data_IF_602806998531
#
_entry.id   IF_602806998531
#
_cell.length_a   1.000
_cell.length_b   1.000
_cell.length_c   1.000
_cell.angle_alpha   90.00
_cell.angle_beta   90.00
_cell.angle_gamma   90.00
#
_symmetry.space_group_name_H-M   'P 1'
#
loop_
_entity.id
_entity.type
_entity.pdbx_description
1 polymer ?
#
# COMPACT_ATOMS: atom_id res chain seq x y z
N UNK A 1 -14.24 11.95 6.20
CA UNK A 1 -14.18 11.24 5.38
C UNK A 1 -12.83 11.70 4.25
N UNK A 2 -11.70 10.92 4.42
CA UNK A 2 -10.66 11.61 3.77
C UNK A 2 -10.71 11.12 2.44
N UNK A 3 -10.17 11.68 1.36
CA UNK A 3 -10.63 11.84 0.13
C UNK A 3 -9.29 10.76 -0.30
N UNK A 4 -9.64 9.58 -1.18
CA UNK A 4 -8.52 9.07 -1.74
C UNK A 4 -6.98 9.84 -2.35
N UNK A 5 -7.10 11.23 -2.66
CA UNK A 5 -6.54 11.64 -2.90
C UNK A 5 -5.62 12.76 -1.88
N UNK A 6 -5.86 12.53 -0.81
CA UNK A 6 -5.09 13.27 0.20
C UNK A 6 -4.36 12.21 0.34
N UNK A 7 -3.84 10.99 0.37
CA UNK A 7 -3.09 10.45 0.79
C UNK A 7 -1.96 9.37 -0.19
N UNK A 8 -2.46 10.06 -1.92
CA UNK A 8 -1.87 9.40 -2.77
C UNK A 8 0.10 9.50 -2.94
N UNK A 9 0.87 9.19 -3.74
CA UNK A 9 2.14 8.85 -3.82
C UNK A 9 2.60 10.01 -3.64
N UNK A 10 2.30 11.02 -4.85
CA UNK A 10 2.32 12.38 -4.94
C UNK A 10 2.82 13.51 -3.65
N UNK A 11 1.31 13.70 -3.05
CA UNK A 11 1.26 13.97 -1.60
C UNK A 11 2.51 13.31 -0.86
N UNK A 12 2.41 12.25 0.02
CA UNK A 12 3.27 11.43 0.74
C UNK A 12 4.53 11.81 0.18
N UNK A 13 5.00 11.66 -1.08
CA UNK A 13 6.49 12.15 -1.25
C UNK A 13 6.35 13.35 -0.90
N UNK A 14 5.44 14.56 -1.12
CA UNK A 14 6.31 15.60 -1.36
C UNK A 14 6.17 15.91 0.61
N UNK A 15 5.44 15.54 1.07
CA UNK A 15 5.26 15.67 2.54
C UNK A 15 6.47 15.29 3.07
N UNK A 16 7.43 14.07 3.02
CA UNK A 16 8.10 13.88 3.36
C UNK A 16 9.64 14.12 3.08
N UNK A 17 10.01 14.89 2.19
CA UNK A 17 10.35 15.67 0.99
C UNK A 17 10.82 17.13 2.35
N UNK A 18 9.44 17.58 2.20
CA UNK A 18 9.70 19.19 3.14
C UNK A 18 9.82 18.68 4.10
N UNK A 19 9.37 17.97 5.39
CA UNK A 19 9.65 17.76 6.40
C UNK A 19 10.65 17.50 6.72
N UNK A 20 12.00 16.85 5.78
CA UNK A 20 12.99 16.61 5.68
C UNK A 20 14.23 18.20 4.68
N UNK A 21 13.14 19.17 4.80
CA UNK A 21 13.68 20.14 4.13
C UNK A 21 14.70 19.82 2.57
N UNK A 22 14.02 18.92 1.92
CA UNK A 22 14.45 18.75 0.78
C UNK A 22 14.18 19.52 0.00
N UNK A 23 14.69 20.03 -1.03
CA UNK A 23 14.06 21.00 -2.44
C UNK A 23 13.73 19.53 -3.40
N UNK A 24 12.81 19.66 -4.62
CA UNK A 24 12.46 18.58 -5.57
C UNK A 24 14.02 18.82 -6.37
N UNK A 25 14.62 19.61 -6.72
CA UNK A 25 15.70 19.54 -7.23
C UNK A 25 16.90 18.61 -6.52
N UNK A 26 17.09 19.02 -5.45
CA UNK A 26 17.83 17.99 -4.77
C UNK A 26 17.51 16.63 -3.92
N UNK A 27 16.28 15.99 -3.73
CA UNK A 27 15.90 14.88 -4.43
C UNK A 27 16.22 14.27 -5.65
N UNK A 28 15.83 15.42 -6.67
CA UNK A 28 16.51 14.45 -7.77
C UNK A 28 17.66 14.13 -8.55
N UNK A 29 18.92 15.30 -7.90
CA UNK A 29 20.14 14.92 -7.73
C UNK A 29 20.42 13.51 -6.67
N UNK A 30 19.96 13.43 -5.82
CA UNK A 30 20.65 12.30 -4.69
C UNK A 30 19.59 11.33 -5.02
N UNK A 31 18.53 11.05 -5.38
CA UNK A 31 17.74 9.50 -6.33
C UNK A 31 18.80 9.24 -7.62
N UNK A 32 19.06 10.23 -8.21
CA UNK A 32 19.85 9.89 -9.58
C UNK A 32 18.41 10.45 -10.92
N UNK A 33 17.76 10.98 -10.14
CA UNK A 33 16.82 11.59 -11.30
C UNK A 33 16.78 12.82 -12.08
N UNK A 34 16.00 13.23 -13.06
CA UNK A 34 15.46 14.64 -13.61
C UNK A 34 14.54 15.22 -12.46
N UNK A 35 15.34 16.46 -12.23
CA UNK A 35 14.11 17.33 -11.85
C UNK A 35 12.59 17.27 -12.36
N UNK A 36 12.34 17.58 -13.00
CA UNK A 36 11.26 17.14 -14.12
C UNK A 36 10.40 15.67 -13.75
N UNK A 37 11.22 14.67 -13.17
CA UNK A 37 10.72 13.56 -13.09
C UNK A 37 10.20 13.60 -11.22
N UNK A 38 10.73 14.25 -10.34
CA UNK A 38 10.52 14.35 -9.17
C UNK A 38 8.90 15.44 -8.94
N UNK A 39 9.10 16.38 -10.05
CA UNK A 39 8.28 17.63 -10.13
C UNK A 39 7.13 16.83 -10.15
N UNK A 40 6.65 15.85 -11.46
CA UNK A 40 5.46 14.95 -12.45
C UNK A 40 5.36 14.14 -11.23
N UNK A 41 6.33 13.44 -10.47
CA UNK A 41 5.63 12.32 -9.24
C UNK A 41 4.92 13.14 -8.09
N UNK A 42 5.54 14.30 -7.70
CA UNK A 42 4.48 15.13 -6.88
C UNK A 42 2.89 15.29 -7.50
N UNK A 43 3.21 15.76 -8.42
CA UNK A 43 1.95 16.31 -8.79
C UNK A 43 0.92 15.31 -9.47
N UNK A 44 1.49 14.07 -8.97
CA UNK A 44 0.71 12.74 -9.60
C UNK A 44 0.38 12.93 -11.77
N UNK A 45 1.04 13.49 -12.19
CA UNK A 45 0.97 13.71 -13.36
C UNK A 45 1.75 11.93 -13.68
N UNK A 46 2.72 11.51 -12.95
CA UNK A 46 3.30 10.40 -13.45
C UNK A 46 3.37 9.14 -12.52
N UNK A 47 3.27 8.09 -12.70
CA UNK A 47 3.01 7.02 -11.09
C UNK A 47 4.57 6.71 -11.20
N UNK A 48 5.10 6.29 -10.32
CA UNK A 48 6.65 5.64 -10.06
C UNK A 48 6.63 3.84 -9.97
N UNK A 49 7.94 3.64 -10.26
CA UNK A 49 8.00 2.14 -10.45
C UNK A 49 8.28 1.96 -8.95
N UNK A 50 8.06 0.60 -8.55
CA UNK A 50 8.89 0.15 -7.12
C UNK A 50 10.53 0.58 -6.89
N UNK A 51 11.19 0.43 -7.80
CA UNK A 51 12.59 0.77 -7.76
C UNK A 51 12.55 2.36 -7.65
N UNK A 52 12.46 3.05 -8.35
CA UNK A 52 11.92 4.52 -8.22
C UNK A 52 11.87 5.14 -6.80
N UNK A 53 10.14 4.24 -6.38
CA UNK A 53 9.95 4.70 -4.73
C UNK A 53 11.04 4.45 -3.89
N UNK A 54 11.86 3.07 -4.06
CA UNK A 54 13.09 2.98 -3.06
C UNK A 54 14.08 4.23 -3.08
N UNK A 55 14.72 4.14 -4.06
CA UNK A 55 15.57 5.67 -4.52
C UNK A 55 15.32 6.58 -4.37
N UNK A 56 14.09 7.13 -4.14
CA UNK A 56 13.56 8.36 -3.78
C UNK A 56 13.77 7.83 -1.84
N UNK A 57 13.43 6.71 -1.65
CA UNK A 57 12.99 6.95 0.01
C UNK A 57 14.40 6.64 0.59
N UNK A 58 15.41 6.00 0.05
CA UNK A 58 16.91 6.16 0.21
C UNK A 58 17.11 7.34 0.28
N UNK A 59 17.38 8.21 -1.05
CA UNK A 59 17.89 9.54 -0.97
C UNK A 59 17.38 10.26 -0.02
N UNK A 60 16.15 10.07 0.45
CA UNK A 60 15.77 10.78 2.03
C UNK A 60 16.35 10.72 3.14
N UNK A 61 16.41 9.50 3.03
CA UNK A 61 16.93 8.57 4.29
C UNK A 61 16.20 8.30 4.73
N UNK A 62 14.72 7.85 4.28
CA UNK A 62 13.79 7.09 5.42
C UNK A 62 13.99 6.32 6.38
N UNK A 63 13.49 6.16 7.65
CA UNK A 63 13.54 4.65 9.00
C UNK A 63 12.04 3.86 7.67
N UNK A 64 12.49 2.62 7.90
CA UNK A 64 11.64 1.84 7.52
C UNK A 64 10.03 1.83 7.70
N UNK A 65 9.73 2.29 8.57
CA UNK A 65 8.12 2.50 8.64
C UNK A 65 8.01 3.48 7.87
N UNK A 66 8.49 4.47 7.71
CA UNK A 66 8.40 5.59 6.44
C UNK A 66 8.70 4.98 5.51
N UNK A 67 9.30 4.79 5.08
CA UNK A 67 9.60 3.77 3.46
C UNK A 67 8.54 2.87 2.73
N UNK A 68 8.04 2.11 4.25
CA UNK A 68 6.96 1.04 4.05
C UNK A 68 5.35 1.96 3.79
N UNK A 69 5.35 2.89 4.00
CA UNK A 69 4.50 4.13 4.09
C UNK A 69 4.35 4.63 2.53
N UNK A 70 5.77 5.19 2.31
CA UNK A 70 5.82 5.88 0.66
C UNK A 70 5.26 4.43 -0.04
N UNK A 71 5.99 3.62 0.04
CA UNK A 71 5.79 1.79 -0.70
C UNK A 71 4.06 1.78 -1.42
N UNK A 72 3.59 1.98 0.10
CA UNK A 72 1.69 1.49 0.36
C UNK A 72 0.98 2.83 -0.45
N UNK A 73 1.69 4.35 -0.31
CA UNK A 73 0.78 5.05 -1.20
C UNK A 73 1.44 5.40 -2.69
N UNK A 74 2.20 4.58 -2.92
CA UNK A 74 2.46 4.20 -4.33
C UNK A 74 1.98 2.86 -5.18
N UNK A 75 1.13 2.02 -4.23
CA UNK A 75 0.31 1.20 -4.35
C UNK A 75 1.49 -0.40 -4.32
N UNK A 76 2.89 -0.26 -3.52
CA UNK A 76 3.53 -1.39 -3.54
C UNK A 76 3.68 -2.11 -2.25
N UNK A 77 3.54 -2.94 -2.12
CA UNK A 77 3.55 -3.73 -0.41
C UNK A 77 5.07 -3.81 0.48
N UNK A 78 5.02 -3.55 1.31
CA UNK A 78 6.27 -3.64 1.94
C UNK A 78 6.82 -4.97 1.92
N UNK A 79 8.37 -4.92 1.85
CA UNK A 79 9.38 -6.46 1.82
C UNK A 79 8.82 -7.47 2.49
N UNK A 80 8.19 -7.08 3.57
CA UNK A 80 7.58 -7.97 4.95
C UNK A 80 6.15 -8.92 4.29
N UNK A 81 5.25 -7.86 3.85
CA UNK A 81 4.05 -8.31 3.83
C UNK A 81 4.19 -8.93 2.25
N UNK A 82 4.97 -8.76 1.33
CA UNK A 82 4.99 -9.10 0.44
C UNK A 82 6.00 -11.10 0.12
N UNK A 83 6.64 -11.16 1.24
CA UNK A 83 7.10 -12.30 1.81
C UNK A 83 6.25 -13.22 2.68
N UNK A 84 4.87 -12.86 3.07
CA UNK A 84 3.95 -13.48 4.03
C UNK A 84 3.06 -13.83 3.10
N UNK A 85 2.83 -12.84 2.14
CA UNK A 85 1.76 -13.07 0.69
C UNK A 85 2.38 -14.09 -0.57
N UNK A 86 3.56 -14.39 -0.10
CA UNK A 86 4.41 -15.32 -1.13
C UNK A 86 3.46 -16.39 -1.46
N UNK A 87 3.26 -17.39 -0.23
CA UNK A 87 2.46 -18.49 -0.19
C UNK A 87 1.03 -18.22 -0.30
N UNK A 88 0.39 -16.92 -0.51
CA UNK A 88 -0.93 -16.58 -1.19
C UNK A 88 -1.30 -16.10 -2.18
N UNK A 89 -1.03 -16.91 -3.62
CA UNK A 89 -0.77 -16.56 -4.92
C UNK A 89 -2.31 -16.40 -5.61
N UNK A 90 -3.34 -16.39 -4.74
CA UNK A 90 -5.03 -15.84 -4.91
C UNK A 90 -4.90 -14.38 -4.07
N UNK A 91 -4.48 -14.07 -3.22
CA UNK A 91 -4.35 -12.77 -2.70
C UNK A 91 -3.73 -11.92 -3.32
N UNK A 92 -1.90 -12.52 -3.98
CA UNK A 92 -1.27 -11.41 -4.70
C UNK A 92 -2.16 -11.19 -6.11
N UNK A 93 -2.62 -11.89 -6.69
CA UNK A 93 -3.66 -11.67 -7.65
C UNK A 93 -4.05 -10.80 -7.95
N UNK A 94 -5.07 -10.76 -6.72
CA UNK A 94 -6.53 -9.70 -6.65
C UNK A 94 -5.33 -8.37 -5.92
N UNK A 95 -4.79 -8.40 -5.10
CA UNK A 95 -3.90 -7.08 -4.60
C UNK A 95 -3.48 -6.41 -6.17
N UNK A 96 -2.70 -7.48 -7.23
CA UNK A 96 -2.78 -6.92 -8.59
C UNK A 96 -3.66 -6.27 -9.26
N UNK A 97 -4.67 -6.98 -9.47
CA UNK A 97 -6.01 -6.23 -10.33
C UNK A 97 -6.66 -4.96 -9.24
N UNK A 98 -6.70 -4.98 -8.10
CA UNK A 98 -6.98 -3.62 -7.18
C UNK A 98 -5.92 -2.64 -7.85
N UNK A 99 -4.79 -2.71 -8.37
CA UNK A 99 -3.98 -1.87 -8.33
C UNK A 99 -3.82 -1.20 -10.22
N UNK A 100 -4.23 -2.38 -10.90
CA UNK A 100 -4.33 -2.30 -12.00
C UNK A 100 -5.09 -1.11 -12.47
N UNK A 101 -5.13 0.23 -13.23
CA UNK A 101 -6.17 1.32 -13.26
C UNK A 101 -6.88 0.67 -14.89
N UNK A 102 -6.63 -0.23 -15.73
CA UNK A 102 -7.48 -0.64 -16.70
C UNK A 102 -8.50 -1.48 -15.95
N UNK A 103 -8.50 -1.47 -15.00
CA UNK A 103 -10.04 -2.52 -13.91
C UNK A 103 -10.45 -1.19 -13.84
N UNK A 104 -11.91 -1.49 -14.13
CA UNK A 104 -12.97 -0.67 -13.97
C UNK A 104 -13.12 0.02 -12.40
N UNK A 105 -13.34 1.13 -11.91
CA UNK A 105 -13.19 1.89 -10.64
C UNK A 105 -14.29 0.54 -9.50
N UNK A 106 -15.41 0.60 -10.56
CA UNK A 106 -16.70 -0.31 -9.54
C UNK A 106 -16.38 -1.57 -9.46
N UNK A 107 -15.74 -2.11 -10.45
CA UNK A 107 -15.26 -3.43 -10.33
C UNK A 107 -14.56 -3.73 -8.95
N UNK A 108 -13.08 -3.25 -9.02
CA UNK A 108 -12.06 -3.11 -7.61
C UNK A 108 -12.92 -2.59 -6.76
N UNK A 109 -14.05 -2.17 -6.68
CA UNK A 109 -15.04 -1.58 -5.08
C UNK A 109 -15.69 -2.68 -5.04
N UNK A 110 -16.51 -3.67 -6.10
CA UNK A 110 -16.84 -5.03 -6.33
C UNK A 110 -15.85 -5.86 -5.24
N UNK A 111 -14.50 -6.14 -5.24
CA UNK A 111 -13.49 -6.94 -5.43
C UNK A 111 -12.99 -6.35 -3.49
N UNK A 112 -13.06 -4.95 -2.94
CA UNK A 112 -13.26 -4.63 -1.83
C UNK A 112 -13.83 -5.47 -1.20
N UNK A 113 -15.93 -5.46 -1.58
CA UNK A 113 -16.60 -5.35 -0.36
C UNK A 113 -16.31 -6.75 -0.22
N UNK A 114 -16.22 -7.84 -1.81
CA UNK A 114 -16.09 -9.27 -1.10
C UNK A 114 -15.17 -9.49 -0.19
N UNK A 115 -13.99 -9.20 -0.30
CA UNK A 115 -12.51 -9.44 0.35
C UNK A 115 -12.87 -9.21 1.92
N UNK A 116 -13.54 -7.82 2.01
CA UNK A 116 -14.36 -7.77 3.37
C UNK A 116 -15.46 -8.35 3.87
N UNK A 117 -16.41 -9.07 2.80
CA UNK A 117 -17.10 -10.19 3.55
C UNK A 117 -16.49 -11.49 4.14
N UNK A 118 -15.45 -11.79 3.31
CA UNK A 118 -14.77 -12.99 3.57
C UNK A 118 -13.87 -12.36 4.54
N UNK A 119 -13.10 -11.78 5.32
CA UNK A 119 -12.51 -11.06 6.58
C UNK A 119 -13.51 -11.28 7.56
N UNK A 120 -14.83 -10.70 7.72
CA UNK A 120 -15.85 -10.83 8.19
C UNK A 120 -16.27 -12.49 8.90
N UNK A 121 -16.48 -12.97 7.70
CA UNK A 121 -16.98 -14.32 7.99
C UNK A 121 -15.96 -15.19 8.88
N UNK A 122 -14.84 -15.16 8.67
CA UNK A 122 -13.83 -15.47 9.14
C UNK A 122 -13.40 -15.40 10.43
N UNK A 123 -13.91 -14.22 10.84
CA UNK A 123 -13.88 -13.52 12.14
C UNK A 123 -14.71 -14.31 12.67
N UNK A 124 -16.21 -14.30 12.34
CA UNK A 124 -16.80 -14.78 13.06
C UNK A 124 -16.75 -16.30 13.64
N UNK A 125 -16.17 -17.27 12.64
CA UNK A 125 -15.98 -18.39 12.80
C UNK A 125 -15.26 -18.38 13.96
N UNK A 126 -13.86 -17.72 14.03
CA UNK A 126 -13.11 -18.02 14.74
C UNK A 126 -13.57 -17.43 16.72
N UNK A 127 -14.50 -16.34 16.10
CA UNK A 127 -15.90 -16.03 17.55
C UNK A 127 -16.22 -17.40 17.77
N UNK A 128 -17.15 -17.97 17.08
CA UNK A 128 -17.72 -19.39 17.44
C UNK A 128 -17.16 -20.44 17.55
N UNK A 129 -16.12 -20.55 17.70
CA UNK A 129 -15.00 -21.37 18.25
C UNK A 129 -14.57 -21.39 19.53
N UNK A 130 -14.93 -19.95 20.40
CA UNK A 130 -14.41 -19.58 21.57
C UNK A 130 -15.95 -19.98 22.65
N UNK A 131 -17.54 -20.53 21.79
CA UNK A 131 -18.03 -21.21 21.84
C UNK A 131 -17.73 -22.49 22.25
N UNK A 132 -16.83 -23.20 23.04
CA UNK A 132 -16.66 -24.27 23.35
C UNK A 132 -17.74 -25.20 23.58
N UNK A 133 -17.79 -26.30 22.71
CA UNK A 133 -19.11 -27.21 23.14
C UNK A 133 -19.01 -27.60 24.22
N UNK A 134 -20.63 -27.14 25.49
CA UNK A 134 -20.73 -27.74 26.44
C UNK A 134 -20.75 -29.29 26.40
N UNK A 135 -20.07 -30.18 26.80
CA UNK A 135 -19.98 -31.71 26.72
C UNK A 135 -20.96 -31.70 27.35
N UNK A 136 -21.82 -33.02 26.73
CA UNK A 136 -22.54 -33.45 26.86
C UNK A 136 -22.30 -34.67 27.89
N UNK A 137 -22.20 -34.36 28.70
CA UNK A 137 -21.86 -34.84 30.04
C UNK A 137 -23.05 -35.76 30.14
N UNK A 138 -23.01 -37.24 30.26
CA UNK A 138 -23.90 -38.25 30.21
C UNK A 138 -24.47 -38.42 31.60
N UNK A 139 -25.47 -38.62 32.15
CA UNK A 139 -25.98 -38.80 33.47
C UNK A 139 -27.49 -39.87 33.25
#
# INVERSE_FOLDING_TARGET
MFDRADFGFGVTLKRFRETRRVSQSKLAERAGFDHSYVSRLESGARTPTRDAVEQLANAMELEQVNRDELLAAAGFLPGEVSSLLSGEPEITEVLGLLQNNQVPEAYRDSMRQVLRLLAEQAKHVLKDDDAAPEVVAAA
#
